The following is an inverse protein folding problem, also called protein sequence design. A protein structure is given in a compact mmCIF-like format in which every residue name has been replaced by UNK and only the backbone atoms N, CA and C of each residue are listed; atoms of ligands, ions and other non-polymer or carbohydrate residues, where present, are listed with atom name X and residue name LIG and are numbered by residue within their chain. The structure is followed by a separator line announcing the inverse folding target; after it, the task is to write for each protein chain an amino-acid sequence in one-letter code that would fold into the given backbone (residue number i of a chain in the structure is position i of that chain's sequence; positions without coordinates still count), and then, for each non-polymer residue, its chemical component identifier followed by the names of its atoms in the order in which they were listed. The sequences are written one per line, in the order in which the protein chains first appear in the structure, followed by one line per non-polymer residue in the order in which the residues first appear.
data_IF_659987866160
#
_entry.id   IF_659987866160
#
_cell.length_a   1.000
_cell.length_b   1.000
_cell.length_c   1.000
_cell.angle_alpha   90.00
_cell.angle_beta   90.00
_cell.angle_gamma   90.00
#
_symmetry.space_group_name_H-M   'P 1'
#
loop_
_entity.id
_entity.type
_entity.pdbx_description
1 polymer ?
#
# COMPACT_ATOMS: atom_id res chain seq x y z
N UNK A 1 0.32 -20.64 12.02
CA UNK A 1 0.48 -19.28 12.65
C UNK A 1 -0.27 -18.27 12.32
N UNK A 2 -1.21 -18.21 13.00
CA UNK A 2 -2.10 -17.09 12.78
C UNK A 2 -1.66 -15.85 13.31
N UNK A 3 -0.87 -14.83 11.90
CA UNK A 3 -0.59 -13.59 12.53
C UNK A 3 -1.98 -12.70 12.96
N UNK A 4 -1.81 -12.26 14.52
CA UNK A 4 -2.43 -11.73 15.10
C UNK A 4 -3.02 -10.39 14.04
N UNK A 5 -4.12 -9.88 13.55
CA UNK A 5 -3.57 -8.50 13.26
C UNK A 5 -4.04 -7.50 14.30
N UNK A 6 -2.51 -6.41 14.48
CA UNK A 6 -3.13 -5.79 15.36
C UNK A 6 -4.24 -5.14 15.41
N UNK A 7 -5.35 -4.39 16.79
CA UNK A 7 -6.03 -3.50 16.21
C UNK A 7 -5.81 -2.79 15.98
N UNK A 8 -6.82 -1.92 14.99
CA UNK A 8 -6.18 -0.21 14.62
C UNK A 8 -5.93 0.80 15.91
N UNK A 9 -4.74 1.03 15.96
CA UNK A 9 -4.95 2.25 16.95
C UNK A 9 -6.13 3.29 16.90
N UNK A 10 -6.92 3.18 18.54
CA UNK A 10 -7.91 4.23 18.52
C UNK A 10 -8.28 5.78 17.41
N UNK A 11 -6.77 6.42 17.59
CA UNK A 11 -6.23 7.50 17.12
C UNK A 11 -5.33 8.08 16.19
N UNK A 12 -5.21 7.05 15.47
CA UNK A 12 -4.73 6.89 13.84
C UNK A 12 -5.38 8.11 13.18
N UNK A 13 -5.09 9.34 13.06
CA UNK A 13 -6.17 10.28 11.53
C UNK A 13 -5.50 10.43 10.49
N UNK A 14 -6.78 10.44 9.65
CA UNK A 14 -6.32 9.98 8.44
C UNK A 14 -5.20 11.00 7.79
N UNK A 15 -4.75 11.83 8.42
CA UNK A 15 -3.40 12.87 8.04
C UNK A 15 -2.40 11.86 8.58
N UNK A 16 -2.26 11.05 9.40
CA UNK A 16 -1.05 10.32 10.03
C UNK A 16 -1.09 8.98 9.25
N UNK A 17 -2.21 8.61 8.70
CA UNK A 17 -2.37 7.51 7.87
C UNK A 17 -1.90 7.88 6.08
N UNK A 18 -2.19 8.94 5.85
CA UNK A 18 -1.70 9.73 4.89
C UNK A 18 -0.02 9.92 4.45
N UNK A 19 0.44 10.46 5.73
CA UNK A 19 1.63 10.72 5.79
C UNK A 19 2.74 9.12 6.07
N UNK A 20 1.96 8.58 6.74
CA UNK A 20 3.06 7.23 6.52
C UNK A 20 3.11 6.73 5.09
N UNK A 21 2.03 6.55 4.33
CA UNK A 21 1.86 6.18 2.98
C UNK A 21 2.99 6.87 1.88
N UNK A 22 2.93 8.52 2.15
CA UNK A 22 3.97 9.00 1.56
C UNK A 22 5.21 8.70 2.07
N UNK A 23 5.64 8.55 3.29
CA UNK A 23 7.01 8.05 3.48
C UNK A 23 7.29 6.84 3.24
N UNK A 24 6.17 6.03 3.12
CA UNK A 24 6.79 4.47 1.82
C UNK A 24 6.75 4.77 0.75
N UNK A 25 6.32 5.46 0.15
CA UNK A 25 6.49 6.14 -1.22
C UNK A 25 7.88 6.20 -1.38
N UNK A 26 8.38 7.74 -0.56
CA UNK A 26 9.58 7.83 -0.44
C UNK A 26 10.85 6.27 -0.41
N UNK A 27 11.15 5.43 0.14
CA UNK A 27 11.62 4.53 0.57
C UNK A 27 11.51 3.66 -1.00
N UNK A 28 10.16 3.64 -1.35
CA UNK A 28 10.02 2.84 -2.78
C UNK A 28 11.00 3.81 -4.22
N UNK A 29 10.44 5.02 -4.33
CA UNK A 29 11.49 5.81 -4.95
C UNK A 29 13.14 5.76 -5.03
N UNK A 30 13.79 5.59 -3.57
CA UNK A 30 14.89 5.55 -3.38
C UNK A 30 15.59 4.19 -4.16
N UNK A 31 14.38 2.79 -3.62
CA UNK A 31 14.77 1.39 -4.11
C UNK A 31 14.91 1.67 -5.37
N UNK A 32 13.52 1.86 -6.07
CA UNK A 32 13.54 2.72 -7.76
C UNK A 32 14.57 3.09 -7.86
N UNK A 33 15.46 3.98 -7.76
CA UNK A 33 16.94 4.45 -7.96
C UNK A 33 17.97 3.77 -7.64
N UNK A 34 18.14 3.25 -6.53
CA UNK A 34 19.19 1.82 -6.16
C UNK A 34 18.73 1.20 -7.50
N UNK A 35 17.90 0.48 -8.40
CA UNK A 35 17.62 -0.68 -9.32
C UNK A 35 18.19 -0.30 -10.22
N UNK A 36 17.59 1.21 -10.63
CA UNK A 36 18.62 1.84 -11.40
C UNK A 36 20.26 2.12 -11.91
N UNK A 37 20.89 2.12 -10.57
CA UNK A 37 22.13 2.26 -9.95
C UNK A 37 22.52 1.14 -10.57
N UNK A 38 22.28 -0.08 -10.32
CA UNK A 38 22.50 -1.40 -10.37
C UNK A 38 22.57 -1.90 -11.80
N UNK A 39 21.70 -1.56 -12.29
CA UNK A 39 21.33 -1.67 -13.85
C UNK A 39 22.72 -1.08 -14.50
N UNK A 40 22.93 0.18 -14.18
CA UNK A 40 24.44 1.00 -15.02
C UNK A 40 25.81 0.53 -14.86
N UNK A 41 25.55 -0.06 -13.11
CA UNK A 41 26.85 -0.93 -12.53
C UNK A 41 27.06 -1.81 -13.39
N UNK A 42 26.48 -2.61 -14.10
CA UNK A 42 26.44 -3.64 -14.72
C UNK A 42 26.37 -5.24 -14.08
N UNK A 43 25.09 -5.36 -13.24
CA UNK A 43 24.96 -5.89 -11.95
C UNK A 43 24.41 -6.81 -12.74
N UNK A 44 24.18 -8.29 -12.23
CA UNK A 44 23.64 -9.33 -13.03
C UNK A 44 22.10 -9.59 -13.05
N UNK A 45 21.96 -10.18 -13.80
CA UNK A 45 19.94 -9.90 -13.80
C UNK A 45 19.25 -10.55 -12.46
N UNK A 46 19.95 -11.38 -12.35
CA UNK A 46 19.24 -12.11 -11.06
C UNK A 46 19.36 -10.83 -10.09
N UNK A 47 19.78 -10.50 -9.30
CA UNK A 47 20.40 -9.44 -8.27
C UNK A 47 19.83 -8.49 -8.31
N UNK A 48 19.05 -8.05 -9.96
CA UNK A 48 18.44 -6.75 -10.57
C UNK A 48 16.76 -7.25 -10.19
N UNK A 49 17.12 -8.52 -10.37
CA UNK A 49 15.21 -9.05 -10.64
C UNK A 49 14.82 -9.31 -9.13
N UNK A 50 15.56 -9.49 -7.93
CA UNK A 50 15.11 -9.65 -6.90
C UNK A 50 14.81 -8.46 -5.89
N UNK A 51 16.08 -7.23 -6.13
CA UNK A 51 15.35 -5.70 -5.60
C UNK A 51 13.95 -5.63 -6.06
N UNK A 52 13.99 -5.65 -7.70
CA UNK A 52 12.48 -5.37 -8.52
C UNK A 52 11.44 -6.02 -7.98
N UNK A 53 12.02 -7.13 -7.35
CA UNK A 53 10.33 -7.98 -6.51
C UNK A 53 10.40 -7.40 -5.57
N UNK A 54 11.83 -7.26 -4.49
CA UNK A 54 11.41 -6.06 -3.33
C UNK A 54 10.60 -5.14 -3.55
N UNK A 55 11.09 -3.91 -4.67
CA UNK A 55 9.83 -3.07 -4.44
C UNK A 55 8.27 -3.01 -4.94
N UNK A 56 8.45 -4.47 -6.29
CA UNK A 56 6.88 -4.66 -6.14
C UNK A 56 6.12 -4.99 -5.12
N UNK A 57 6.63 -5.51 -3.80
CA UNK A 57 6.23 -6.17 -2.81
C UNK A 57 5.95 -4.79 -1.82
N UNK A 58 6.77 -4.08 -1.76
CA UNK A 58 6.76 -2.81 -0.71
C UNK A 58 5.66 -2.12 -1.33
N UNK A 59 5.65 -1.66 -2.92
CA UNK A 59 4.05 -0.99 -3.11
C UNK A 59 3.09 -2.11 -3.43
N UNK A 60 2.67 -3.28 -3.35
CA UNK A 60 1.69 -3.76 -3.37
C UNK A 60 1.02 -3.51 -1.71
N UNK A 61 2.30 -3.54 -0.44
CA UNK A 61 1.98 -3.56 0.87
C UNK A 61 1.50 -1.79 0.94
N UNK A 62 2.24 -0.78 -0.26
CA UNK A 62 1.44 1.04 0.16
C UNK A 62 -0.01 0.63 -0.37
N UNK A 63 -0.34 0.34 -1.56
CA UNK A 63 -1.65 0.00 -1.88
C UNK A 63 -2.44 -0.73 -0.92
N UNK A 64 -2.27 -2.05 -0.60
CA UNK A 64 -3.49 -2.40 0.57
C UNK A 64 -3.38 -1.22 1.42
N UNK A 65 -2.75 -0.81 2.31
CA UNK A 65 -2.48 -0.09 3.21
C UNK A 65 -3.56 1.28 3.10
N UNK A 66 -3.42 1.81 2.04
CA UNK A 66 -4.03 3.05 1.02
C UNK A 66 -5.84 2.41 0.96
N UNK A 67 -6.32 1.07 0.39
CA UNK A 67 -7.19 0.25 0.63
C UNK A 67 -8.07 0.61 2.16
N UNK A 68 -7.68 -0.17 2.67
CA UNK A 68 -8.00 -0.29 4.08
C UNK A 68 -7.68 1.02 4.96
N UNK A 69 -7.11 2.03 5.01
CA UNK A 69 -7.54 3.45 5.00
C UNK A 69 -8.97 4.12 4.40
N UNK A 70 -8.96 3.85 3.07
CA UNK A 70 -10.44 4.54 2.19
C UNK A 70 -11.45 3.97 3.25
N UNK A 71 -11.40 2.32 2.98
CA UNK A 71 -12.54 1.48 3.50
C UNK A 71 -12.83 2.39 5.23
N UNK A 72 -11.76 2.73 6.06
CA UNK A 72 -12.04 3.25 7.09
C UNK A 72 -12.69 4.61 7.17
N UNK A 73 -12.52 5.22 6.59
CA UNK A 73 -12.96 6.81 6.14
C UNK A 73 -14.14 7.21 5.68
N UNK A 74 -14.85 5.88 4.85
CA UNK A 74 -16.35 5.74 4.25
C UNK A 74 -16.73 5.03 5.88
N UNK A 75 -16.59 4.19 6.37
CA UNK A 75 -17.16 3.79 7.59
C UNK A 75 -17.40 4.83 8.49
N UNK A 76 -16.59 5.55 9.19
CA UNK A 76 -16.73 7.19 9.47
C UNK A 76 -17.05 8.12 9.40
N UNK A 77 -17.39 8.66 8.16
CA UNK A 77 -18.19 9.49 7.13
C UNK A 77 -19.30 9.83 7.13
N UNK A 78 -19.64 8.23 6.46
CA UNK A 78 -20.93 7.66 5.78
C UNK A 78 -21.79 7.60 7.20
N UNK A 79 -23.31 8.46 6.65
CA UNK A 79 -24.38 7.74 7.44
C UNK A 79 -25.71 6.93 7.16
N UNK A 80 -25.01 6.66 6.02
CA UNK A 80 -25.90 6.04 4.87
C UNK A 80 -25.30 4.93 4.69
N UNK A 81 -25.83 3.43 4.63
CA UNK A 81 -25.46 1.96 4.36
C UNK A 81 -25.73 2.06 3.32
N UNK A 82 -25.79 2.30 2.30
CA UNK A 82 -25.69 2.53 0.88
C UNK A 82 -24.52 3.20 0.66
N UNK A 83 -24.10 4.34 0.87
CA UNK A 83 -23.03 4.80 0.71
C UNK A 83 -21.96 3.97 0.50
N UNK A 84 -21.54 3.45 1.91
CA UNK A 84 -20.69 2.54 2.79
C UNK A 84 -20.82 1.48 1.66
N UNK A 85 -21.69 0.42 1.17
CA UNK A 85 -21.84 0.09 0.36
C UNK A 85 -21.24 -0.24 -1.16
N UNK A 86 -21.39 0.95 -1.76
CA UNK A 86 -21.19 1.40 -2.82
C UNK A 86 -19.54 1.71 -2.88
N UNK A 87 -19.03 2.20 -1.92
CA UNK A 87 -17.82 2.55 -1.97
C UNK A 87 -16.60 0.98 -1.50
N UNK A 88 -17.82 0.61 -0.54
CA UNK A 88 -16.80 -1.17 -0.39
C UNK A 88 -16.34 -1.82 -1.73
N UNK A 89 -17.96 -1.90 -2.91
CA UNK A 89 -17.77 -2.19 -4.18
C UNK A 89 -16.85 -2.16 -5.04
N UNK A 90 -16.65 -0.89 -4.88
CA UNK A 90 -15.31 -0.27 -5.46
C UNK A 90 -14.18 -0.57 -5.36
N UNK A 91 -13.76 -0.45 -3.76
CA UNK A 91 -12.73 -0.64 -3.29
C UNK A 91 -12.66 -2.56 -3.79
N UNK A 92 -13.39 -3.27 -3.87
CA UNK A 92 -13.31 -4.68 -3.42
C UNK A 92 -12.70 -4.94 -5.54
N UNK A 93 -13.50 -4.04 -6.52
CA UNK A 93 -13.34 -4.09 -7.51
C UNK A 93 -11.40 -3.73 -7.87
N UNK A 94 -11.03 -2.71 -7.23
CA UNK A 94 -9.28 -2.28 -6.78
C UNK A 94 -8.46 -3.49 -6.84
N UNK A 95 -9.21 -4.40 -5.88
CA UNK A 95 -8.30 -5.57 -4.96
C UNK A 95 -8.61 -6.65 -6.28
N UNK A 96 -9.08 -7.07 -6.74
CA UNK A 96 -9.92 -7.91 -7.51
C UNK A 96 -8.92 -7.45 -8.94
N UNK A 97 -8.65 -6.52 -9.57
CA UNK A 97 -7.84 -6.28 -10.49
C UNK A 97 -6.65 -6.05 -10.40
N UNK A 98 -6.16 -5.47 -9.50
CA UNK A 98 -4.61 -5.43 -8.47
C UNK A 98 -3.97 -6.31 -7.80
N UNK A 99 -4.96 -7.11 -6.98
CA UNK A 99 -4.63 -8.07 -5.62
C UNK A 99 -3.97 -9.40 -6.16
#
# INVERSE_FOLDING_TARGET
MTKKIPPADPQETEEAQRRKIVARLARIEGQVRAIQGMILDNCSCEQVALQLTAARRALDKAFYEMIVCSLNNHLETSGDIEDVRASTKELSRLLTKFG
#
